data_IF_750329799603
#
_entry.id   IF_750329799603
#
_cell.length_a   1.000
_cell.length_b   1.000
_cell.length_c   1.000
_cell.angle_alpha   90.00
_cell.angle_beta   90.00
_cell.angle_gamma   90.00
#
_symmetry.space_group_name_H-M   'P 1'
#
loop_
_entity.id
_entity.type
_entity.pdbx_description
1 polymer ?
#
# COMPACT_ATOMS: atom_id res chain seq x y z
N UNK A 1 -31.96 -8.15 -12.48
CA UNK A 1 -32.25 -8.85 -11.40
C UNK A 1 -31.18 -8.82 -10.40
N UNK A 2 -31.52 -7.07 -9.42
CA UNK A 2 -30.70 -6.53 -8.61
C UNK A 2 -30.53 -7.14 -7.72
N UNK A 3 -29.27 -6.99 -6.63
CA UNK A 3 -29.05 -7.26 -5.30
C UNK A 3 -29.71 -7.44 -4.43
N UNK A 4 -29.68 -9.17 -3.95
CA UNK A 4 -30.13 -9.78 -2.54
C UNK A 4 -29.09 -9.08 -1.56
N UNK A 5 -29.83 -8.39 -1.47
CA UNK A 5 -29.37 -8.08 0.06
C UNK A 5 -29.50 -8.77 1.20
N UNK A 6 -28.84 -9.48 1.76
CA UNK A 6 -28.62 -10.28 3.04
C UNK A 6 -28.45 -9.54 3.78
N UNK A 7 -29.10 -9.04 4.77
CA UNK A 7 -29.38 -8.57 6.13
C UNK A 7 -28.78 -9.43 7.25
N UNK A 8 -27.87 -9.74 7.13
CA UNK A 8 -27.05 -10.59 8.06
C UNK A 8 -26.17 -9.87 9.47
N UNK A 9 -27.05 -10.26 10.78
CA UNK A 9 -26.35 -9.47 11.91
C UNK A 9 -24.83 -9.32 11.70
N UNK A 10 -25.10 -8.11 12.35
CA UNK A 10 -23.85 -7.02 12.09
C UNK A 10 -22.29 -7.80 12.02
N UNK A 11 -22.11 -8.92 11.85
CA UNK A 11 -20.43 -9.37 11.66
C UNK A 11 -19.74 -8.30 11.22
N UNK A 12 -18.32 -7.74 12.36
CA UNK A 12 -17.60 -7.04 11.36
C UNK A 12 -17.28 -7.77 10.56
N UNK A 13 -16.76 -6.70 9.61
CA UNK A 13 -16.65 -6.71 7.72
C UNK A 13 -14.80 -6.91 8.22
N UNK A 14 -14.35 -8.59 7.74
CA UNK A 14 -13.30 -8.83 7.80
C UNK A 14 -12.55 -8.68 6.37
N UNK A 15 -11.43 -7.76 6.21
CA UNK A 15 -10.80 -6.80 5.26
C UNK A 15 -9.65 -8.14 5.34
N UNK A 16 -10.26 -9.24 4.40
CA UNK A 16 -9.42 -10.32 3.61
C UNK A 16 -8.43 -9.57 2.28
N UNK A 17 -7.24 -9.68 2.53
CA UNK A 17 -6.41 -9.17 1.68
C UNK A 17 -6.63 -10.14 0.11
N UNK A 18 -6.75 -9.94 -1.04
CA UNK A 18 -7.31 -10.69 -2.52
C UNK A 18 -6.22 -10.42 -3.02
N UNK A 19 -4.92 -9.09 -2.91
CA UNK A 19 -4.00 -8.54 -3.77
C UNK A 19 -2.76 -8.53 -3.05
N UNK A 20 -1.80 -9.44 -2.99
CA UNK A 20 -0.29 -8.99 -2.70
C UNK A 20 0.80 -8.83 -3.47
N UNK A 21 0.99 -7.45 -3.37
CA UNK A 21 1.78 -6.54 -4.00
C UNK A 21 3.36 -7.07 -3.77
N UNK A 22 3.81 -8.03 -4.14
CA UNK A 22 5.37 -8.86 -3.29
C UNK A 22 6.36 -7.34 -4.08
N UNK A 23 6.73 -6.29 -3.55
CA UNK A 23 7.86 -5.68 -4.20
C UNK A 23 9.28 -6.40 -3.41
N UNK A 24 10.18 -6.56 -4.17
CA UNK A 24 11.92 -7.28 -4.07
C UNK A 24 12.01 -6.43 -2.78
N UNK A 25 12.63 -7.43 -2.40
CA UNK A 25 13.41 -6.87 -1.09
C UNK A 25 12.84 -6.01 -0.05
N UNK A 26 11.29 -6.41 0.47
CA UNK A 26 10.79 -5.86 1.31
C UNK A 26 10.20 -7.13 2.44
N UNK A 27 10.98 -8.35 2.85
CA UNK A 27 10.61 -9.23 3.55
C UNK A 27 9.44 -10.08 2.80
N UNK A 28 8.70 -9.59 1.63
CA UNK A 28 7.49 -10.40 1.01
C UNK A 28 7.75 -11.54 0.78
N UNK A 29 8.78 -12.48 0.62
CA UNK A 29 8.61 -14.21 0.66
C UNK A 29 8.60 -14.37 2.08
N UNK A 30 9.02 -13.61 3.11
CA UNK A 30 8.31 -14.58 4.79
C UNK A 30 7.29 -13.90 4.50
N UNK A 31 6.43 -12.32 4.17
CA UNK A 31 4.99 -12.80 4.43
C UNK A 31 3.83 -13.93 3.25
N UNK A 32 4.47 -14.14 2.05
CA UNK A 32 3.81 -14.73 1.40
C UNK A 32 3.66 -16.34 1.57
N UNK A 33 4.84 -16.87 2.38
CA UNK A 33 5.08 -18.00 2.59
C UNK A 33 4.22 -18.07 4.22
N UNK A 34 4.24 -16.97 5.47
CA UNK A 34 2.91 -16.90 6.12
C UNK A 34 1.47 -17.00 5.79
N UNK A 35 1.21 -16.05 4.27
CA UNK A 35 -0.38 -16.26 3.67
C UNK A 35 -0.47 -17.80 3.53
N UNK A 36 0.56 -18.35 2.58
CA UNK A 36 0.08 -19.47 2.20
C UNK A 36 -0.50 -20.81 3.49
N UNK A 37 -0.37 -20.15 4.74
CA UNK A 37 -0.98 -21.12 5.60
C UNK A 37 -2.26 -20.55 5.92
N UNK A 38 -2.38 -19.47 5.69
CA UNK A 38 -4.37 -19.43 6.19
C UNK A 38 -5.27 -19.05 4.82
N UNK A 39 -4.27 -18.97 3.54
CA UNK A 39 -5.64 -18.41 2.11
C UNK A 39 -4.40 -19.44 0.96
N UNK A 40 -5.09 -19.32 -0.08
CA UNK A 40 -4.94 -20.28 -1.09
C UNK A 40 -4.28 -18.83 -1.88
N UNK A 41 -2.63 -19.03 -1.84
CA UNK A 41 -1.96 -18.35 -2.94
C UNK A 41 -1.66 -18.36 -4.38
N UNK A 42 -2.25 -17.49 -5.23
CA UNK A 42 -2.21 -17.98 -6.63
C UNK A 42 -1.25 -17.04 -6.85
N UNK A 43 0.04 -17.26 -7.51
CA UNK A 43 1.54 -16.80 -8.45
C UNK A 43 0.91 -16.10 -9.45
N UNK A 44 1.51 -14.88 -9.52
CA UNK A 44 1.20 -14.22 -10.84
C UNK A 44 2.59 -13.45 -10.82
N UNK A 45 3.55 -14.51 -11.94
CA UNK A 45 4.62 -14.19 -12.27
C UNK A 45 4.01 -14.25 -14.24
N UNK A 46 5.35 -13.84 -15.14
CA UNK A 46 5.33 -13.76 -16.59
C UNK A 46 4.38 -15.32 -16.60
N UNK A 47 4.23 -15.21 -18.29
CA UNK A 47 3.58 -16.30 -18.65
C UNK A 47 4.24 -17.54 -18.93
N UNK A 48 5.48 -16.93 -19.72
CA UNK A 48 6.56 -18.34 -19.88
C UNK A 48 6.87 -18.98 -18.51
N UNK A 49 6.44 -18.22 -16.86
CA UNK A 49 7.32 -18.93 -15.98
C UNK A 49 5.95 -20.03 -15.33
N UNK A 50 7.06 -21.60 -15.38
CA UNK A 50 6.45 -22.45 -14.74
C UNK A 50 5.51 -22.32 -13.87
N UNK A 51 5.89 -21.45 -12.49
CA UNK A 51 5.34 -21.02 -11.20
C UNK A 51 3.78 -20.15 -10.99
N UNK A 52 3.77 -19.42 -12.63
CA UNK A 52 2.44 -19.17 -12.63
C UNK A 52 0.98 -19.70 -12.64
N UNK A 53 0.39 -19.02 -11.90
CA UNK A 53 -0.99 -20.08 -11.75
C UNK A 53 -1.56 -20.13 -12.74
N UNK A 54 -2.36 -21.31 -13.21
CA UNK A 54 -3.46 -21.43 -14.32
C UNK A 54 -4.23 -20.34 -14.51
N UNK A 55 -5.33 -19.67 -13.15
CA UNK A 55 -5.97 -18.78 -13.24
C UNK A 55 -5.20 -17.59 -13.86
N UNK A 56 -3.71 -17.08 -13.65
CA UNK A 56 -3.61 -16.13 -14.11
C UNK A 56 -3.10 -16.17 -15.25
N UNK A 57 -2.89 -17.51 -16.17
CA UNK A 57 -2.65 -18.06 -17.70
C UNK A 57 -3.90 -17.39 -18.48
N UNK A 58 -4.76 -18.12 -17.99
CA UNK A 58 -6.09 -17.63 -18.01
C UNK A 58 -6.87 -16.38 -18.56
N UNK A 59 -6.68 -15.65 -17.50
CA UNK A 59 -6.66 -13.66 -17.58
C UNK A 59 -5.66 -13.41 -18.42
N UNK A 60 -4.31 -13.70 -18.49
CA UNK A 60 -4.03 -13.12 -19.25
C UNK A 60 -4.04 -13.55 -20.94
N UNK A 61 -4.40 -14.41 -21.05
CA UNK A 61 -4.39 -14.79 -22.66
C UNK A 61 -5.59 -14.46 -22.95
N UNK A 62 -6.73 -14.04 -22.33
CA UNK A 62 -7.93 -13.52 -22.75
C UNK A 62 -9.11 -14.58 -22.75
N UNK A 63 -8.68 -15.66 -22.20
CA UNK A 63 -9.77 -17.06 -22.01
C UNK A 63 -10.26 -16.55 -20.84
N UNK A 64 -10.43 -15.96 -20.14
CA UNK A 64 -11.08 -15.00 -18.77
C UNK A 64 -11.14 -13.85 -18.66
N UNK A 65 -12.58 -13.31 -18.29
CA UNK A 65 -12.37 -12.23 -17.90
C UNK A 65 -11.80 -11.46 -16.93
N UNK A 66 -12.06 -9.96 -16.50
CA UNK A 66 -11.24 -10.00 -15.14
C UNK A 66 -12.68 -10.00 -14.16
N UNK A 67 -14.19 -10.29 -14.26
CA UNK A 67 -14.89 -10.25 -13.30
C UNK A 67 -14.63 -12.21 -12.88
N UNK A 68 -15.05 -12.88 -13.88
CA UNK A 68 -14.31 -14.86 -13.98
C UNK A 68 -13.16 -15.15 -12.96
N UNK A 69 -12.44 -13.82 -13.38
CA UNK A 69 -10.76 -14.63 -12.93
C UNK A 69 -11.19 -13.54 -11.20
N UNK A 70 -12.14 -12.71 -10.79
CA UNK A 70 -11.99 -12.07 -9.58
C UNK A 70 -12.89 -12.98 -9.02
N UNK A 71 -13.64 -13.81 -9.57
CA UNK A 71 -15.07 -14.75 -8.80
C UNK A 71 -14.10 -15.97 -8.39
N UNK A 72 -13.34 -16.23 -9.26
CA UNK A 72 -12.62 -17.46 -8.86
C UNK A 72 -11.45 -17.68 -7.50
N UNK A 73 -11.19 -15.98 -7.48
CA UNK A 73 -10.21 -15.74 -5.93
C UNK A 73 -11.61 -15.69 -5.23
N UNK A 74 -12.72 -14.93 -4.96
CA UNK A 74 -13.49 -14.95 -3.98
C UNK A 74 -13.38 -16.22 -3.62
N UNK A 75 -14.32 -17.39 -4.71
CA UNK A 75 -14.39 -18.92 -4.36
C UNK A 75 -13.28 -19.82 -3.79
N UNK A 76 -12.26 -19.32 -4.21
CA UNK A 76 -10.71 -20.04 -3.31
C UNK A 76 -10.68 -19.57 -2.09
N UNK A 77 -11.44 -18.47 -1.57
CA UNK A 77 -10.36 -17.42 -0.29
C UNK A 77 -9.19 -16.97 -1.06
N UNK A 78 -8.79 -16.92 -1.94
CA UNK A 78 -7.52 -16.71 -2.30
C UNK A 78 -6.98 -15.30 -2.85
N UNK A 79 -5.91 -15.54 -2.53
CA UNK A 79 -4.99 -14.39 -2.42
C UNK A 79 -4.04 -14.12 -3.92
N UNK A 80 -3.76 -13.50 -4.55
CA UNK A 80 -2.58 -13.07 -5.90
C UNK A 80 -1.38 -12.75 -5.49
N UNK A 81 -0.51 -13.29 -5.55
CA UNK A 81 0.92 -12.59 -5.25
C UNK A 81 1.97 -12.71 -6.33
N UNK A 82 2.70 -12.05 -6.12
CA UNK A 82 3.48 -11.70 -7.63
C UNK A 82 4.46 -10.42 -7.79
N UNK A 83 5.10 -10.47 -8.40
CA UNK A 83 5.80 -8.93 -8.29
C UNK A 83 5.79 -7.98 -9.49
N UNK A 84 4.17 -7.62 -9.12
CA UNK A 84 3.14 -6.99 -10.25
C UNK A 84 2.99 -5.35 -9.82
N UNK A 85 2.82 -4.49 -10.67
CA UNK A 85 2.13 -3.24 -10.31
C UNK A 85 1.11 -3.17 -9.52
N UNK A 86 0.45 -2.20 -8.46
CA UNK A 86 -1.02 -2.16 -8.37
C UNK A 86 -1.75 -2.14 -9.35
N UNK A 87 -1.76 -1.59 -10.20
CA UNK A 87 -2.49 -0.85 -11.13
C UNK A 87 -3.01 -2.27 -12.07
N UNK A 88 -2.42 -3.47 -12.05
CA UNK A 88 -2.69 -4.82 -12.71
C UNK A 88 -4.03 -5.16 -12.43
N UNK A 89 -4.54 -4.97 -11.33
CA UNK A 89 -5.31 -5.49 -10.23
C UNK A 89 -7.01 -4.42 -9.83
N UNK A 90 -6.26 -3.07 -10.03
CA UNK A 90 -6.88 -1.87 -9.23
C UNK A 90 -8.29 -1.86 -9.46
N UNK A 91 -8.77 -2.54 -11.27
CA UNK A 91 -10.05 -2.54 -11.94
C UNK A 91 -10.65 -3.19 -11.46
N UNK A 92 -10.39 -4.41 -10.56
CA UNK A 92 -10.83 -5.46 -9.87
C UNK A 92 -11.13 -6.10 -8.63
N UNK A 93 -9.68 -5.87 -7.73
CA UNK A 93 -9.43 -6.01 -6.62
C UNK A 93 -9.49 -4.22 -6.34
N UNK A 94 -10.51 -3.63 -4.99
CA UNK A 94 -10.39 -2.75 -4.25
C UNK A 94 -8.86 -2.25 -3.82
N UNK A 95 -8.35 -1.43 -3.85
CA UNK A 95 -7.63 -1.04 -2.64
C UNK A 95 -7.64 -1.51 -1.41
N UNK A 96 -8.89 -1.58 -0.96
CA UNK A 96 -8.62 -1.52 0.85
C UNK A 96 -8.37 -3.60 0.72
N UNK A 97 -8.16 -4.22 -0.01
CA UNK A 97 -8.28 -5.66 -0.50
C UNK A 97 -6.52 -5.59 -0.87
N UNK A 98 -5.50 -4.83 -1.11
CA UNK A 98 -4.68 -5.42 -1.72
C UNK A 98 -3.50 -4.81 -0.07
N UNK A 99 -2.06 -5.25 -0.35
CA UNK A 99 -1.32 -5.36 0.82
C UNK A 99 -0.11 -5.59 0.36
N UNK A 100 0.94 -4.69 1.09
CA UNK A 100 2.28 -4.82 0.77
C UNK A 100 3.05 -5.25 1.69
N UNK A 101 4.12 -5.03 1.52
CA UNK A 101 5.08 -4.77 2.65
C UNK A 101 6.37 -3.90 1.75
N UNK A 102 7.11 -2.60 2.68
CA UNK A 102 7.92 -1.51 2.23
C UNK A 102 9.04 -2.01 3.08
N UNK A 103 10.21 -1.41 2.55
CA UNK A 103 11.71 -0.85 3.47
C UNK A 103 12.00 0.49 3.39
N UNK A 104 12.83 0.65 4.57
CA UNK A 104 13.98 2.17 4.03
C UNK A 104 14.14 1.78 2.73
N UNK A 105 14.23 2.87 2.12
CA UNK A 105 14.81 3.21 0.44
C UNK A 105 16.37 2.60 0.65
N UNK A 106 17.01 2.96 1.41
CA UNK A 106 18.36 2.78 1.58
C UNK A 106 18.89 1.24 1.40
N UNK A 107 18.16 0.86 2.82
CA UNK A 107 18.63 -0.58 3.14
C UNK A 107 18.07 -1.79 2.02
N UNK A 108 16.81 -0.95 1.46
CA UNK A 108 16.47 -2.04 0.45
C UNK A 108 17.08 -1.92 -0.99
N UNK A 109 17.55 -0.84 -1.75
CA UNK A 109 18.63 -0.67 -2.55
C UNK A 109 20.13 -1.41 -2.25
N UNK A 110 20.81 -1.45 -0.85
CA UNK A 110 21.60 -1.87 -0.65
C UNK A 110 20.84 -3.75 -0.41
N UNK A 111 20.03 -4.15 -0.36
CA UNK A 111 19.71 -5.93 -0.25
C UNK A 111 19.46 -6.24 -1.45
N UNK A 112 18.66 -4.98 -2.64
CA UNK A 112 18.41 -5.25 -4.37
C UNK A 112 20.03 -5.63 -4.85
N UNK A 113 21.07 -4.94 -4.73
CA UNK A 113 22.33 -5.17 -5.11
C UNK A 113 22.60 -6.47 -4.79
N UNK A 114 22.99 -6.40 -3.63
CA UNK A 114 23.18 -7.78 -2.82
C UNK A 114 22.79 -9.20 -3.73
N UNK A 115 21.27 -9.04 -3.40
CA UNK A 115 20.97 -10.19 -4.10
C UNK A 115 21.18 -10.45 -5.41
N UNK A 116 21.37 -8.85 -6.35
CA UNK A 116 21.43 -9.45 -7.41
C UNK A 116 22.63 -10.23 -8.34
N UNK A 117 23.63 -8.91 -7.11
CA UNK A 117 25.27 -9.53 -7.61
C UNK A 117 25.40 -11.26 -6.79
N UNK A 118 24.99 -11.62 -6.07
CA UNK A 118 24.43 -13.06 -5.34
C UNK A 118 24.19 -14.08 -6.25
N UNK A 119 23.15 -13.73 -7.17
CA UNK A 119 22.63 -14.23 -7.74
C UNK A 119 22.87 -14.63 -9.44
N UNK A 120 24.53 -13.75 -9.65
CA UNK A 120 24.63 -13.18 -11.19
C UNK A 120 24.32 -12.49 -12.11
N UNK A 121 23.03 -12.05 -11.38
CA UNK A 121 21.99 -10.87 -12.65
C UNK A 121 22.61 -9.78 -12.63
N UNK A 122 23.75 -9.47 -12.13
CA UNK A 122 24.23 -8.06 -12.44
C UNK A 122 26.18 -8.10 -12.36
N UNK A 123 26.77 -7.85 -12.90
CA UNK A 123 28.38 -7.97 -12.85
C UNK A 123 28.87 -6.82 -12.71
N UNK A 124 28.23 -5.28 -12.70
CA UNK A 124 28.46 -4.30 -12.02
C UNK A 124 28.85 -3.96 -10.87
N UNK A 125 30.05 -2.79 -10.42
CA UNK A 125 30.48 -2.30 -9.23
C UNK A 125 28.84 -2.19 -8.76
N UNK A 126 28.94 -1.47 -7.31
CA UNK A 126 27.80 -0.75 -6.96
C UNK A 126 27.58 0.48 -7.24
N UNK A 127 28.45 1.56 -7.23
CA UNK A 127 28.61 2.41 -7.89
C UNK A 127 27.00 2.66 -8.83
N UNK A 128 27.90 2.24 -10.59
CA UNK A 128 27.44 1.84 -11.60
C UNK A 128 25.82 1.06 -11.19
N UNK A 129 25.75 0.28 -10.53
CA UNK A 129 24.30 -0.29 -9.70
C UNK A 129 23.70 1.11 -9.66
N UNK A 130 23.87 2.02 -8.58
CA UNK A 130 23.21 3.31 -7.97
C UNK A 130 23.17 4.31 -9.31
N UNK A 131 23.54 4.15 -10.31
CA UNK A 131 23.54 5.41 -11.62
C UNK A 131 22.45 4.91 -12.55
N UNK A 132 21.96 3.58 -12.51
CA UNK A 132 21.17 3.05 -13.40
C UNK A 132 19.91 3.35 -12.85
N UNK A 133 18.89 4.41 -13.85
CA UNK A 133 17.31 3.85 -13.21
C UNK A 133 16.42 3.25 -12.97
N UNK A 134 16.82 1.89 -13.43
CA UNK A 134 15.74 0.89 -13.80
C UNK A 134 15.72 0.63 -12.37
N UNK A 135 16.62 0.82 -11.31
CA UNK A 135 16.77 0.21 -9.58
C UNK A 135 16.21 1.77 -8.92
N UNK A 136 15.93 2.55 -9.40
CA UNK A 136 15.39 3.69 -8.29
C UNK A 136 13.90 3.78 -8.40
N UNK A 137 13.18 4.42 -7.58
CA UNK A 137 12.12 4.54 -6.88
C UNK A 137 11.30 3.29 -7.35
N UNK A 138 11.70 1.70 -6.78
CA UNK A 138 11.16 0.48 -6.88
C UNK A 138 9.58 0.70 -6.18
N UNK A 139 9.98 0.92 -4.75
CA UNK A 139 8.69 1.07 -4.59
C UNK A 139 7.35 2.10 -4.69
N UNK A 140 7.69 2.72 -5.04
CA UNK A 140 6.86 3.57 -5.42
C UNK A 140 6.11 3.25 -6.92
N UNK A 141 7.53 2.67 -8.29
CA UNK A 141 7.25 2.17 -9.28
C UNK A 141 5.95 1.14 -9.00
N UNK A 142 6.00 0.38 -7.92
CA UNK A 142 5.24 -0.90 -7.80
C UNK A 142 3.65 -0.34 -7.36
N UNK A 143 3.53 0.98 -6.27
CA UNK A 143 2.33 1.31 -5.84
C UNK A 143 1.66 2.70 -6.81
N UNK A 144 2.60 2.63 -7.48
CA UNK A 144 2.06 3.69 -8.73
C UNK A 144 0.65 3.49 -9.35
N UNK A 145 -0.38 4.81 -9.00
CA UNK A 145 -1.35 5.05 -9.59
C UNK A 145 -2.41 4.79 -8.25
N UNK A 146 -2.25 4.42 -7.22
CA UNK A 146 -2.88 4.25 -5.65
C UNK A 146 -1.96 4.96 -4.54
N UNK A 147 -2.96 5.83 -4.10
CA UNK A 147 -2.04 6.37 -3.11
C UNK A 147 -2.32 5.59 -1.58
N UNK A 148 -1.01 5.60 -1.20
CA UNK A 148 -0.27 4.90 -0.33
C UNK A 148 -1.42 4.84 1.04
N UNK A 149 -2.14 5.89 1.69
CA UNK A 149 -3.14 5.50 2.79
C UNK A 149 -4.44 4.79 2.22
N UNK A 150 -4.91 4.44 0.98
CA UNK A 150 -6.22 3.85 0.23
C UNK A 150 -5.70 2.64 0.42
N UNK A 151 -4.67 1.69 0.60
CA UNK A 151 -4.14 0.55 0.70
C UNK A 151 -4.88 -0.40 2.25
N UNK A 152 -5.62 -1.71 1.41
CA UNK A 152 -5.68 -2.31 2.73
C UNK A 152 -4.87 -2.71 3.89
N UNK A 153 -3.56 -2.93 3.49
CA UNK A 153 -2.66 -3.11 4.28
C UNK A 153 -1.15 -2.83 3.54
N UNK A 154 0.08 -1.98 4.75
CA UNK A 154 1.21 -1.82 4.25
C UNK A 154 2.02 -2.30 5.71
N UNK A 155 3.27 -3.26 5.75
CA UNK A 155 3.95 -3.56 6.15
C UNK A 155 5.09 -2.63 5.95
N UNK A 156 5.96 -2.27 7.40
CA UNK A 156 7.00 -1.89 7.34
C UNK A 156 8.40 -3.39 7.68
N UNK A 157 9.19 -3.52 7.15
CA UNK A 157 10.35 -4.26 6.68
C UNK A 157 11.07 -4.48 7.91
N UNK A 158 11.29 -3.14 8.95
CA UNK A 158 11.77 -3.12 10.06
C UNK A 158 11.27 -3.00 11.08
N UNK A 159 9.61 -3.18 11.32
CA UNK A 159 9.08 -3.72 11.90
C UNK A 159 8.28 -4.99 11.58
N UNK A 160 8.70 -5.76 10.97
CA UNK A 160 7.96 -7.08 10.54
C UNK A 160 7.28 -7.68 11.74
N UNK A 161 7.12 -7.93 12.55
CA UNK A 161 7.05 -8.43 13.64
C UNK A 161 5.85 -8.24 13.81
N UNK A 162 5.55 -6.47 14.33
CA UNK A 162 4.79 -5.28 14.65
C UNK A 162 3.76 -5.75 14.12
N UNK A 163 4.02 -5.30 12.19
CA UNK A 163 3.64 -5.44 11.01
C UNK A 163 2.84 -6.80 11.11
N UNK A 164 2.89 -8.14 10.94
CA UNK A 164 2.26 -9.34 11.11
C UNK A 164 1.61 -9.26 12.15
N UNK A 165 1.29 -8.96 13.22
CA UNK A 165 0.84 -8.75 14.61
C UNK A 165 -0.39 -8.01 13.93
N UNK A 166 -0.63 -6.53 13.50
CA UNK A 166 -1.16 -5.50 13.19
C UNK A 166 -1.78 -5.86 11.96
N UNK A 167 -1.32 -6.63 11.42
CA UNK A 167 -2.39 -7.03 9.86
C UNK A 167 -3.40 -8.11 10.22
N UNK A 168 -2.66 -9.07 11.55
CA UNK A 168 -3.67 -10.55 11.99
C UNK A 168 -4.72 -9.85 12.66
N UNK A 169 -4.48 -8.61 13.35
CA UNK A 169 -5.42 -8.00 14.02
C UNK A 169 -6.91 -7.44 13.16
N UNK A 170 -6.24 -6.79 12.35
CA UNK A 170 -7.07 -6.11 11.25
C UNK A 170 -7.85 -7.25 10.48
N UNK A 171 -7.24 -8.11 9.86
CA UNK A 171 -7.96 -8.89 8.95
C UNK A 171 -8.36 -10.35 9.72
N UNK A 172 -8.33 -10.35 10.83
CA UNK A 172 -8.53 -11.57 11.61
C UNK A 172 -8.11 -13.16 11.34
N UNK A 173 -6.53 -12.80 10.54
CA UNK A 173 -5.60 -14.07 9.71
C UNK A 173 -4.93 -14.35 11.07
N UNK A 174 -4.53 -15.44 10.95
CA UNK A 174 -3.37 -16.01 12.05
C UNK A 174 -2.14 -16.54 11.09
N UNK A 175 -1.56 -15.45 10.18
CA UNK A 175 0.09 -15.31 9.71
C UNK A 175 1.28 -16.11 10.49
N UNK A 176 1.61 -16.70 10.73
CA UNK A 176 2.74 -16.66 11.03
C UNK A 176 3.92 -15.84 11.32
N UNK A 177 5.06 -16.00 12.22
CA UNK A 177 5.85 -14.59 12.20
C UNK A 177 7.07 -15.28 11.85
N UNK A 178 7.37 -15.62 10.31
CA UNK A 178 8.75 -16.35 9.71
C UNK A 178 9.66 -15.18 9.50
N UNK A 179 10.70 -15.57 10.24
CA UNK A 179 12.35 -14.86 9.91
C UNK A 179 12.97 -15.45 8.51
N UNK A 180 12.87 -15.30 7.30
CA UNK A 180 13.02 -16.04 6.25
C UNK A 180 14.33 -14.47 5.83
N UNK A 181 15.59 -15.39 5.51
CA UNK A 181 16.80 -14.62 4.67
C UNK A 181 16.94 -13.24 5.50
N UNK A 182 17.86 -13.12 6.76
CA UNK A 182 17.77 -12.09 7.63
C UNK A 182 19.18 -11.80 7.16
N UNK A 183 19.51 -11.24 5.68
CA UNK A 183 20.95 -10.92 5.60
C UNK A 183 21.23 -9.72 6.41
N UNK A 184 22.31 -10.30 7.52
CA UNK A 184 23.02 -9.43 8.41
C UNK A 184 23.98 -9.27 7.82
N UNK A 185 24.76 -9.64 6.52
CA UNK A 185 25.48 -9.00 5.98
C UNK A 185 24.94 -7.64 5.39
N UNK A 186 23.59 -7.78 4.71
CA UNK A 186 23.70 -6.45 4.64
C UNK A 186 23.15 -4.87 5.36
N UNK A 187 22.60 -5.36 6.57
CA UNK A 187 22.70 -4.64 7.12
C UNK A 187 24.09 -4.40 7.51
N UNK A 188 25.01 -4.81 8.23
CA UNK A 188 26.06 -4.46 8.69
C UNK A 188 26.91 -3.56 7.29
N UNK A 189 26.99 -3.21 5.67
CA UNK A 189 27.09 -2.97 4.74
C UNK A 189 26.51 -1.34 4.79
N UNK A 190 24.85 -1.78 5.17
CA UNK A 190 24.18 -0.56 5.29
C UNK A 190 24.95 0.41 6.48
N UNK A 191 25.19 0.44 7.53
CA UNK A 191 26.15 0.93 8.51
C UNK A 191 27.57 1.52 7.94
N UNK A 192 28.32 0.92 7.16
CA UNK A 192 29.21 1.33 6.40
C UNK A 192 29.39 2.13 5.33
N UNK A 193 28.22 2.37 4.88
CA UNK A 193 27.90 3.31 3.56
C UNK A 193 28.59 4.93 4.11
N UNK A 194 29.30 5.22 2.99
CA UNK A 194 29.72 6.74 3.24
C UNK A 194 28.06 7.59 2.81
N UNK A 195 28.43 8.90 3.62
CA UNK A 195 27.31 9.80 3.83
C UNK A 195 27.31 9.70 2.15
N UNK A 196 28.03 10.54 1.27
CA UNK A 196 27.55 10.77 -0.17
C UNK A 196 27.16 9.39 -0.78
N UNK A 197 27.59 8.42 -0.98
CA UNK A 197 26.70 7.30 -1.21
C UNK A 197 25.54 7.23 -0.78
N UNK A 198 25.15 7.45 0.48
CA UNK A 198 23.87 7.88 1.05
C UNK A 198 22.78 8.28 0.58
N UNK A 199 23.57 9.98 0.20
CA UNK A 199 22.48 10.67 -0.19
C UNK A 199 22.47 10.37 -1.78
N UNK A 200 23.41 10.18 -2.09
CA UNK A 200 22.74 9.24 -3.58
C UNK A 200 21.88 8.61 -3.93
N UNK A 201 21.96 7.45 -3.00
CA UNK A 201 20.49 6.68 -2.68
C UNK A 201 19.37 7.37 -2.16
N UNK A 202 19.47 8.36 -1.67
CA UNK A 202 18.19 9.10 -1.06
C UNK A 202 17.53 9.63 -2.04
N UNK A 203 18.44 10.65 -2.77
CA UNK A 203 18.16 11.67 -4.08
C UNK A 203 17.32 10.60 -4.98
N UNK A 204 18.41 9.76 -5.50
CA UNK A 204 17.76 9.18 -6.79
C UNK A 204 16.32 8.44 -6.53
N UNK A 205 16.43 7.74 -5.24
CA UNK A 205 15.17 7.48 -4.33
C UNK A 205 14.33 7.93 -3.57
N UNK A 206 14.17 9.64 -4.22
CA UNK A 206 13.61 10.75 -3.41
C UNK A 206 11.88 9.79 -3.50
N UNK A 207 10.84 9.16 -4.40
CA UNK A 207 9.64 9.34 -4.33
C UNK A 207 9.62 8.03 -3.53
N UNK A 208 10.39 6.93 -3.50
CA UNK A 208 10.36 5.82 -2.43
C UNK A 208 10.82 6.16 -1.29
N UNK A 209 11.36 7.24 -0.95
CA UNK A 209 11.79 8.28 0.88
C UNK A 209 10.07 9.06 1.00
N UNK A 210 9.57 9.78 0.03
CA UNK A 210 8.21 10.25 0.75
C UNK A 210 6.91 8.94 0.83
N UNK A 211 7.27 8.37 -0.03
CA UNK A 211 6.26 6.96 0.34
C UNK A 211 6.20 6.33 1.74
N UNK A 212 7.73 5.96 1.94
CA UNK A 212 7.77 5.40 3.19
C UNK A 212 7.76 6.01 4.28
N UNK A 213 8.02 7.09 4.40
CA UNK A 213 7.55 8.31 5.65
C UNK A 213 6.10 8.07 5.88
N UNK A 214 5.45 8.79 4.98
CA UNK A 214 3.84 8.40 4.45
C UNK A 214 3.76 7.30 5.01
N UNK A 215 3.66 6.32 4.42
CA UNK A 215 3.63 4.29 5.14
C UNK A 215 3.58 4.36 6.82
N UNK A 216 4.94 5.06 7.43
CA UNK A 216 5.76 4.64 8.43
C UNK A 216 4.44 6.00 8.86
N UNK A 217 3.98 7.02 8.88
CA UNK A 217 3.08 7.44 9.78
C UNK A 217 1.85 7.37 9.40
N UNK A 218 1.09 6.25 8.14
CA UNK A 218 -0.08 5.60 8.09
C UNK A 218 -0.04 4.30 9.76
N UNK A 219 1.41 3.64 10.17
CA UNK A 219 1.78 2.69 10.11
C UNK A 219 1.58 3.25 11.94
N UNK A 220 2.32 4.09 12.05
CA UNK A 220 2.55 4.36 13.81
C UNK A 220 1.04 4.40 14.05
N UNK A 221 -0.08 5.44 13.35
CA UNK A 221 -1.54 5.56 13.80
C UNK A 221 -2.39 4.61 13.89
N UNK A 222 -2.04 3.25 12.91
CA UNK A 222 -2.76 2.03 12.66
C UNK A 222 -2.34 1.19 13.99
N UNK A 223 -1.16 1.24 14.53
CA UNK A 223 -0.89 0.04 15.72
C UNK A 223 -1.60 0.21 16.85
N UNK A 224 -2.03 1.55 17.27
CA UNK A 224 -3.27 1.75 18.56
C UNK A 224 -4.55 1.82 18.19
N UNK A 225 -5.54 1.88 16.97
CA UNK A 225 -6.74 2.20 16.61
C UNK A 225 -7.65 0.44 16.38
N UNK A 226 -8.44 0.69 16.47
CA UNK A 226 -9.46 0.18 16.94
C UNK A 226 -10.17 -0.36 15.25
N UNK A 227 -10.24 0.39 14.43
CA UNK A 227 -10.29 0.55 13.09
C UNK A 227 -9.51 1.28 12.34
N UNK A 228 -9.05 1.50 11.40
CA UNK A 228 -8.23 1.87 9.89
C UNK A 228 -9.26 3.64 9.21
N UNK A 229 -8.35 4.48 9.25
CA UNK A 229 -8.63 5.74 8.51
C UNK A 229 -7.95 5.06 7.31
N UNK A 230 -8.45 4.64 6.01
CA UNK A 230 -7.96 4.86 4.87
C UNK A 230 -8.15 5.98 4.30
N UNK A 231 -7.38 6.88 3.73
CA UNK A 231 -7.43 7.99 3.40
C UNK A 231 -6.02 9.02 2.66
N UNK A 232 -6.77 9.37 1.43
CA UNK A 232 -5.82 10.17 0.93
C UNK A 232 -6.25 11.89 0.27
N UNK A 233 -6.01 12.63 0.63
CA UNK A 233 -6.17 14.05 0.65
C UNK A 233 -5.57 14.77 -0.89
N UNK A 234 -5.32 15.58 -1.88
CA UNK A 234 -5.02 16.15 -2.55
C UNK A 234 -5.24 17.50 -2.84
N UNK A 235 -4.55 18.53 -2.77
CA UNK A 235 -4.71 19.75 -3.23
C UNK A 235 -4.93 20.09 -4.39
N UNK A 236 -6.42 20.67 -5.06
CA UNK A 236 -6.16 20.98 -6.88
C UNK A 236 -6.86 22.25 -6.26
N UNK A 237 -6.28 23.44 -6.96
CA UNK A 237 -6.07 25.50 -6.56
C UNK A 237 -6.65 24.83 -5.27
N UNK A 238 -8.05 25.66 -4.94
CA UNK A 238 -8.62 26.33 -3.52
C UNK A 238 -9.42 25.20 -2.86
N UNK A 239 -9.26 23.78 -3.55
CA UNK A 239 -9.85 22.69 -2.89
C UNK A 239 -9.41 21.56 -2.42
N UNK A 240 -9.48 21.22 -1.00
CA UNK A 240 -9.10 19.85 -0.25
C UNK A 240 -10.05 18.89 -1.73
N UNK A 241 -9.54 18.11 -2.36
CA UNK A 241 -10.71 16.91 -2.92
C UNK A 241 -9.54 15.71 -2.45
N UNK A 242 -10.23 14.29 -2.15
CA UNK A 242 -9.99 13.14 -2.07
C UNK A 242 -10.83 12.36 -1.93
N UNK A 243 -10.40 10.96 -0.88
CA UNK A 243 -11.10 9.82 -0.55
C UNK A 243 -10.72 9.13 0.51
N UNK A 244 -12.16 8.97 1.30
CA UNK A 244 -11.50 8.21 2.79
C UNK A 244 -13.24 7.37 2.97
N UNK A 245 -12.48 6.09 4.07
CA UNK A 245 -13.71 5.40 3.96
C UNK A 245 -12.93 4.65 5.73
N UNK A 246 -13.55 3.43 6.28
CA UNK A 246 -13.10 3.05 7.28
C UNK A 246 -12.71 1.71 6.93
N UNK A 247 -11.74 1.05 7.51
CA UNK A 247 -11.54 -0.53 7.31
C UNK A 247 -12.01 -1.55 7.63
N UNK A 248 -12.85 -1.46 8.78
CA UNK A 248 -14.07 -2.27 9.65
C UNK A 248 -15.62 -2.45 9.13
N UNK A 249 -15.65 -0.79 9.35
CA UNK A 249 -17.11 0.50 9.39
C UNK A 249 -17.65 0.32 7.75
N UNK A 250 -18.74 0.56 7.39
CA UNK A 250 -19.71 1.08 6.24
C UNK A 250 -20.23 2.42 6.53
N UNK A 251 -19.70 2.92 7.98
CA UNK A 251 -20.11 4.51 8.23
C UNK A 251 -19.81 5.08 7.71
N UNK A 252 -19.96 6.38 7.13
CA UNK A 252 -19.33 7.61 6.35
C UNK A 252 -17.92 8.00 7.28
N UNK A 253 -17.14 8.40 6.67
CA UNK A 253 -15.87 9.21 7.08
C UNK A 253 -16.36 10.30 7.33
N UNK A 254 -16.18 11.08 8.15
CA UNK A 254 -16.16 12.55 9.03
C UNK A 254 -15.05 13.30 9.14
N UNK A 255 -14.24 14.25 8.73
CA UNK A 255 -13.43 14.76 8.74
C UNK A 255 -13.23 16.21 9.04
N UNK A 256 -12.61 16.56 9.85
CA UNK A 256 -12.19 17.85 10.95
C UNK A 256 -11.46 18.37 9.84
N UNK A 257 -11.36 19.74 9.72
CA UNK A 257 -10.27 20.43 8.93
C UNK A 257 -9.49 21.45 9.33
N UNK A 258 -8.26 21.68 9.69
CA UNK A 258 -7.01 22.40 10.20
C UNK A 258 -6.39 22.63 9.47
N UNK A 259 -6.68 24.06 9.30
CA UNK A 259 -5.14 24.72 9.10
C UNK A 259 -4.09 25.49 9.96
N UNK A 260 -2.98 24.89 9.89
CA UNK A 260 -1.82 25.69 11.15
C UNK A 260 -3.06 25.47 12.77
N UNK A 261 -3.63 24.27 13.11
CA UNK A 261 -3.96 23.98 14.04
C UNK A 261 -5.80 24.24 14.05
N UNK A 262 -6.09 25.66 13.18
CA UNK A 262 -7.08 26.47 13.26
C UNK A 262 -8.46 25.87 12.89
N UNK A 263 -9.04 25.34 13.30
CA UNK A 263 -10.32 24.51 12.73
C UNK A 263 -11.03 25.56 11.79
N UNK A 264 -11.24 25.08 10.54
CA UNK A 264 -11.89 25.48 9.43
C UNK A 264 -13.04 24.96 9.23
N UNK A 265 -13.35 23.31 9.57
CA UNK A 265 -14.82 22.90 8.94
C UNK A 265 -14.34 21.89 8.90
N UNK A 266 -15.33 20.82 8.65
CA UNK A 266 -15.64 19.55 8.48
C UNK A 266 -16.10 19.07 6.72
N UNK A 267 -15.79 17.70 6.73
CA UNK A 267 -16.59 17.22 5.79
C UNK A 267 -16.60 15.88 5.20
N UNK A 268 -17.51 15.27 4.98
CA UNK A 268 -18.08 14.04 5.09
C UNK A 268 -17.40 13.16 3.54
N UNK A 269 -17.46 12.30 3.63
CA UNK A 269 -16.80 11.09 2.41
C UNK A 269 -18.30 10.43 1.76
N UNK A 270 -18.70 11.05 0.92
CA UNK A 270 -19.84 10.62 0.53
C UNK A 270 -20.29 10.93 -0.76
N UNK A 271 -18.93 11.75 -1.84
CA UNK A 271 -18.91 12.19 -3.36
C UNK A 271 -18.51 11.33 -3.98
N UNK A 272 -18.80 10.41 -5.20
CA UNK A 272 -18.05 9.74 -5.96
C UNK A 272 -16.45 9.65 -6.10
N UNK A 273 -15.91 8.52 -6.33
CA UNK A 273 -14.51 8.59 -5.93
C UNK A 273 -13.50 9.26 -7.24
N UNK A 274 -12.32 9.68 -6.85
CA UNK A 274 -12.00 9.80 -8.57
C UNK A 274 -10.49 9.55 -8.39
N UNK A 275 -9.99 8.12 -7.45
CA UNK A 275 -8.90 7.29 -7.74
C UNK A 275 -9.44 5.82 -8.95
N UNK A 276 -10.28 5.20 -8.74
CA UNK A 276 -10.82 3.96 -8.79
C UNK A 276 -12.08 4.00 -9.56
N UNK A 277 -12.46 3.01 -10.31
CA UNK A 277 -13.99 3.23 -10.49
C UNK A 277 -15.01 3.33 -9.60
N UNK A 278 -16.19 4.08 -9.36
CA UNK A 278 -16.91 3.80 -8.94
C UNK A 278 -17.77 2.48 -8.31
N UNK A 279 -17.46 1.50 -9.90
CA UNK A 279 -18.13 0.38 -9.14
C UNK A 279 -17.25 -0.24 -7.76
N UNK A 280 -16.16 -0.02 -7.64
CA UNK A 280 -14.80 -0.41 -6.75
C UNK A 280 -15.07 0.18 -5.25
N UNK A 281 -15.03 1.12 -5.36
CA UNK A 281 -14.97 1.99 -4.38
C UNK A 281 -16.68 2.84 -3.50
N UNK A 282 -17.09 2.59 -4.84
CA UNK A 282 -18.56 3.72 -4.37
C UNK A 282 -18.75 5.08 -3.71
N UNK A 283 -18.73 5.67 -2.71
CA UNK A 283 -18.90 7.03 -2.69
C UNK A 283 -18.46 7.34 -1.54
N UNK A 284 -16.96 7.61 -1.73
CA UNK A 284 -15.89 7.80 -0.93
C UNK A 284 -15.19 8.76 -0.71
N UNK A 285 -15.34 9.73 -2.26
CA UNK A 285 -15.04 10.73 -2.52
C UNK A 285 -15.43 11.90 -1.24
N UNK A 286 -14.48 13.30 -1.34
CA UNK A 286 -14.98 14.59 -0.87
C UNK A 286 -14.36 15.75 -1.57
N UNK A 287 -14.94 16.79 -0.94
CA UNK A 287 -14.37 18.06 -1.44
C UNK A 287 -14.38 19.07 -0.15
N UNK A 288 -13.70 19.71 -0.07
CA UNK A 288 -13.47 21.02 1.08
C UNK A 288 -12.67 22.41 0.48
N UNK A 289 -13.29 23.38 0.26
CA UNK A 289 -12.89 24.71 -0.45
C UNK A 289 -12.42 25.32 0.74
N UNK A 290 -11.03 25.79 0.61
CA UNK A 290 -10.31 26.59 1.46
C UNK A 290 -9.98 27.84 0.71
N UNK A 291 -9.62 28.86 1.40
CA UNK A 291 -9.62 30.13 1.18
C UNK A 291 -8.06 30.82 0.66
N UNK A 292 -8.09 31.79 -0.45
CA UNK A 292 -6.56 32.29 -0.89
C UNK A 292 -5.72 32.03 0.68
N UNK A 293 -6.19 32.80 2.20
CA UNK A 293 -5.47 33.01 3.00
C UNK A 293 -5.25 31.46 3.76
N UNK A 294 -5.95 30.42 3.89
CA UNK A 294 -5.93 29.37 4.17
C UNK A 294 -4.54 28.76 3.28
N UNK A 295 -3.96 29.02 2.61
CA UNK A 295 -3.40 28.54 1.17
C UNK A 295 -1.95 28.92 1.60
N UNK A 296 -2.08 30.44 1.64
CA UNK A 296 -0.68 31.46 1.74
C UNK A 296 0.50 31.30 2.56
N UNK A 297 1.73 31.12 2.52
CA UNK A 297 2.77 30.90 3.53
C UNK A 297 3.35 29.32 4.19
N UNK A 298 2.68 28.55 2.64
CA UNK A 298 2.78 27.20 3.21
C UNK A 298 2.64 26.72 4.27
N UNK A 299 1.16 26.27 4.47
CA UNK A 299 0.30 26.22 5.87
C UNK A 299 0.36 24.53 5.43
N UNK A 300 0.35 24.47 6.79
CA UNK A 300 0.18 22.53 7.38
C UNK A 300 -1.31 22.17 7.27
N UNK A 301 -1.85 21.72 6.23
CA UNK A 301 -3.22 21.28 6.73
C UNK A 301 -3.49 19.66 7.00
N UNK A 302 -4.33 19.70 8.03
CA UNK A 302 -4.51 18.77 8.87
C UNK A 302 -6.04 17.96 8.22
N UNK A 303 -6.07 16.73 8.16
CA UNK A 303 -7.69 16.56 8.35
C UNK A 303 -7.65 15.04 9.59
N UNK A 304 -8.50 15.35 10.23
CA UNK A 304 -8.23 14.55 11.46
C UNK A 304 -9.97 13.66 11.87
N UNK A 305 -9.76 11.88 11.22
CA UNK A 305 -11.05 11.81 11.77
C UNK A 305 -11.47 11.63 13.10
N UNK A 306 -13.05 11.90 13.76
CA UNK A 306 -13.85 11.97 14.71
C UNK A 306 -13.60 10.86 15.15
N UNK A 307 -13.85 9.67 14.51
CA UNK A 307 -13.87 8.22 15.42
C UNK A 307 -12.63 7.58 15.77
N UNK A 308 -11.51 7.61 15.14
CA UNK A 308 -10.29 6.89 14.99
C UNK A 308 -9.04 7.72 15.57
N UNK A 309 -9.11 8.78 15.80
CA UNK A 309 -8.20 10.12 15.77
C UNK A 309 -6.87 9.91 15.00
N UNK A 310 -7.27 8.88 13.86
CA UNK A 310 -6.55 9.27 12.92
C UNK A 310 -6.44 10.35 11.78
N UNK A 311 -4.96 11.13 11.58
CA UNK A 311 -4.84 12.28 10.87
C UNK A 311 -4.23 12.30 9.83
N UNK A 312 -4.53 12.67 8.72
CA UNK A 312 -3.82 13.16 7.42
C UNK A 312 -3.27 14.35 7.08
N UNK A 313 -1.81 14.39 6.98
CA UNK A 313 -1.31 15.93 6.93
C UNK A 313 -1.21 16.06 5.25
N UNK A 314 -1.62 17.18 4.72
CA UNK A 314 -1.43 17.82 3.12
C UNK A 314 -0.74 18.86 3.11
N UNK A 315 0.19 19.27 2.23
CA UNK A 315 1.09 20.52 2.08
C UNK A 315 0.64 21.13 1.24
N UNK A 316 0.37 22.22 1.90
CA UNK A 316 0.17 23.82 0.25
C UNK A 316 0.58 24.02 -0.69
N UNK A 317 1.57 22.73 -1.06
CA UNK A 317 2.43 23.17 -2.42
C UNK A 317 1.99 22.77 -3.44
#
# INVERSE_FOLDING_TARGET
MYFKIINFFRKKRKNTPRFFIHIPKTAGTSFRVGLESQLYVVPHYALNQKITHKLVREKLSGNMTEQQFYESILKRNAVVAGHKKSQEYVNIIPPRNMCTFIREPVARTVSLYEHLKKNNKISVGFEEFLDNPIYHNTQYNYLAGIPVGLYGFIGITEYYNESINIFNRYTGLKVPIKKMNTNKASESKFLQLSEQTRQKILTTNAKDVALYNEALSIFEQRKQASDWLHCHVEMKEEILCGNAWFGLSNEKVILDVYVDGEYKGQVIAESPTNYVSKAILGNTGFQFPLTIEDLSNNKTIVLKDQKTNQIVTVDSN
#
